data_IF_028688742361
#
_entry.id   IF_028688742361
#
_cell.length_a   1.000
_cell.length_b   1.000
_cell.length_c   1.000
_cell.angle_alpha   90.00
_cell.angle_beta   90.00
_cell.angle_gamma   90.00
#
_symmetry.space_group_name_H-M   'P 1'
#
loop_
_entity.id
_entity.type
_entity.pdbx_description
1 polymer ?
#
# COMPACT_ATOMS: atom_id res chain seq x y z
N UNK A 1 -24.22 11.99 -8.16
CA UNK A 1 -25.60 11.24 -7.58
C UNK A 1 -26.40 10.39 -8.36
N UNK A 2 -27.35 11.30 -9.01
CA UNK A 2 -28.44 10.73 -9.74
C UNK A 2 -28.31 9.55 -10.73
N UNK A 3 -27.51 9.85 -11.46
CA UNK A 3 -26.58 9.30 -12.99
C UNK A 3 -26.19 7.62 -12.64
N UNK A 4 -25.60 7.89 -11.47
CA UNK A 4 -24.87 6.71 -10.58
C UNK A 4 -26.57 5.59 -10.13
N UNK A 5 -27.40 6.19 -10.14
CA UNK A 5 -28.66 5.64 -9.03
C UNK A 5 -29.17 5.19 -10.15
N UNK A 6 -29.50 6.06 -11.91
CA UNK A 6 -30.30 5.31 -12.87
C UNK A 6 -28.87 3.88 -13.69
N UNK A 7 -27.98 4.15 -13.59
CA UNK A 7 -27.49 2.88 -13.91
C UNK A 7 -27.94 1.72 -12.68
N UNK A 8 -27.58 1.92 -12.04
CA UNK A 8 -27.73 0.44 -10.76
C UNK A 8 -29.38 0.14 -10.97
N UNK A 9 -30.27 0.88 -11.14
CA UNK A 9 -31.92 0.55 -11.01
C UNK A 9 -31.90 -0.09 -12.69
N UNK A 10 -31.21 0.31 -13.79
CA UNK A 10 -31.23 -0.76 -14.78
C UNK A 10 -30.53 -1.83 -14.75
N UNK A 11 -29.54 -2.27 -14.00
CA UNK A 11 -28.70 -3.29 -13.68
C UNK A 11 -29.61 -4.06 -12.72
N UNK A 12 -30.44 -3.58 -11.94
CA UNK A 12 -31.31 -4.69 -11.02
C UNK A 12 -32.63 -4.98 -11.54
N UNK A 13 -33.17 -4.26 -12.50
CA UNK A 13 -34.21 -4.57 -13.91
C UNK A 13 -33.79 -5.22 -14.28
N UNK A 14 -32.50 -6.16 -15.24
CA UNK A 14 -32.07 -6.86 -15.84
C UNK A 14 -31.99 -7.98 -14.60
N UNK A 15 -31.51 -8.23 -13.72
CA UNK A 15 -31.11 -9.19 -12.63
C UNK A 15 -32.50 -9.58 -12.00
N UNK A 16 -33.52 -8.61 -11.76
CA UNK A 16 -34.68 -8.86 -10.85
C UNK A 16 -35.64 -9.07 -11.72
N UNK A 17 -36.21 -10.45 -11.44
CA UNK A 17 -37.88 -10.62 -12.54
C UNK A 17 -38.53 -9.34 -12.43
N UNK A 18 -38.47 -8.67 -11.38
CA UNK A 18 -39.50 -7.23 -11.26
C UNK A 18 -38.73 -6.32 -10.44
N UNK A 19 -38.17 -5.28 -10.39
CA UNK A 19 -37.07 -4.32 -9.86
C UNK A 19 -38.62 -3.25 -9.39
N UNK A 20 -38.52 -3.01 -8.01
CA UNK A 20 -38.99 -1.65 -7.58
C UNK A 20 -37.91 -1.16 -6.72
N UNK A 21 -38.67 0.08 -6.32
CA UNK A 21 -37.96 1.33 -5.81
C UNK A 21 -36.77 0.74 -4.67
N UNK A 22 -38.02 0.54 -3.39
CA UNK A 22 -37.35 -0.23 -2.33
C UNK A 22 -35.99 -1.51 -2.93
N UNK A 23 -35.74 -1.75 -4.06
CA UNK A 23 -34.83 -3.00 -3.95
C UNK A 23 -33.74 -2.06 -4.37
N UNK A 24 -33.67 -0.84 -4.99
CA UNK A 24 -32.35 -0.14 -5.38
C UNK A 24 -32.38 0.83 -4.08
N UNK A 25 -32.88 1.09 -3.71
CA UNK A 25 -32.80 1.67 -2.25
C UNK A 25 -32.18 0.93 -0.85
N UNK A 26 -32.54 -0.45 -1.06
CA UNK A 26 -32.01 -1.64 -0.40
C UNK A 26 -30.48 -1.62 -0.71
N UNK A 27 -30.36 -1.87 -1.65
CA UNK A 27 -28.75 -1.77 -2.34
C UNK A 27 -27.74 -0.55 -2.41
N UNK A 28 -28.42 0.00 -2.22
CA UNK A 28 -27.70 1.78 -1.64
C UNK A 28 -27.61 1.82 -0.47
N UNK A 29 -28.62 0.70 0.56
CA UNK A 29 -28.43 0.47 2.13
C UNK A 29 -26.95 0.19 2.50
N UNK A 30 -27.05 -1.09 1.35
CA UNK A 30 -26.00 -2.40 1.55
C UNK A 30 -24.86 -1.60 0.93
N UNK A 31 -24.60 -0.88 -0.04
CA UNK A 31 -23.27 -0.36 -0.48
C UNK A 31 -22.68 0.80 1.01
N UNK A 32 -23.64 1.30 1.10
CA UNK A 32 -23.14 2.44 2.31
C UNK A 32 -22.68 1.79 3.45
N UNK A 33 -23.22 0.56 3.82
CA UNK A 33 -22.98 -0.46 4.95
C UNK A 33 -21.45 -0.51 4.34
N UNK A 34 -21.53 -1.10 3.32
CA UNK A 34 -19.81 -1.73 3.17
C UNK A 34 -18.47 -0.93 3.49
N UNK A 35 -19.37 0.39 2.81
CA UNK A 35 -17.88 1.68 2.17
C UNK A 35 -17.74 1.69 4.13
N UNK A 36 -18.87 1.81 4.62
CA UNK A 36 -18.54 2.18 6.34
C UNK A 36 -17.74 1.46 7.13
N UNK A 37 -18.08 -0.07 6.58
CA UNK A 37 -17.07 -1.14 7.00
C UNK A 37 -15.53 -1.11 7.11
N UNK A 38 -15.47 0.03 5.43
CA UNK A 38 -13.67 -0.50 5.10
C UNK A 38 -13.46 0.92 6.22
N UNK A 39 -13.67 2.24 6.75
CA UNK A 39 -13.19 2.76 7.93
C UNK A 39 -12.53 3.90 6.53
N UNK A 40 -12.91 5.17 6.86
CA UNK A 40 -12.10 6.40 6.09
C UNK A 40 -10.66 6.30 6.87
N UNK A 41 -10.60 6.29 7.97
CA UNK A 41 -8.82 6.88 8.44
C UNK A 41 -8.06 5.59 8.37
N UNK A 42 -8.55 4.50 8.41
CA UNK A 42 -7.92 3.02 8.02
C UNK A 42 -7.64 3.34 6.31
N UNK A 43 -8.07 3.31 5.56
CA UNK A 43 -8.05 3.52 4.17
C UNK A 43 -7.27 4.79 4.14
N UNK A 44 -6.98 5.62 4.42
CA UNK A 44 -6.27 6.62 4.85
C UNK A 44 -4.37 6.36 5.09
N UNK A 45 -4.70 5.68 6.40
CA UNK A 45 -3.67 5.06 6.72
C UNK A 45 -2.80 3.90 5.93
N UNK A 46 -3.41 3.08 5.28
CA UNK A 46 -3.35 2.03 4.13
C UNK A 46 -2.76 2.84 3.04
N UNK A 47 -3.16 3.84 2.48
CA UNK A 47 -2.58 4.48 1.69
C UNK A 47 -1.26 5.16 1.79
N UNK A 48 -1.12 6.12 3.17
CA UNK A 48 -0.05 6.03 3.55
C UNK A 48 1.43 5.10 3.20
N UNK A 49 1.01 4.11 3.57
CA UNK A 49 1.88 3.24 3.67
C UNK A 49 2.29 2.47 2.04
N UNK A 50 1.09 2.55 1.48
CA UNK A 50 1.66 2.42 -0.60
C UNK A 50 1.86 3.40 -0.58
N UNK A 51 1.73 4.37 -0.61
CA UNK A 51 2.20 5.96 -1.43
C UNK A 51 3.83 5.67 -0.67
N UNK A 52 4.11 5.36 0.64
CA UNK A 52 5.64 5.26 0.39
C UNK A 52 6.38 3.88 -0.17
N UNK A 53 5.72 2.77 -0.67
CA UNK A 53 6.30 1.96 -1.82
C UNK A 53 6.35 2.82 -3.24
N UNK A 54 5.76 3.66 -3.16
CA UNK A 54 4.97 3.75 -4.86
C UNK A 54 6.20 4.90 -5.52
N UNK A 55 7.34 4.59 -5.20
CA UNK A 55 8.90 5.19 -6.18
C UNK A 55 9.68 3.91 -5.84
N UNK A 56 10.35 4.10 -7.00
CA UNK A 56 11.30 3.28 -7.74
C UNK A 56 12.14 2.59 -6.55
N UNK A 57 13.03 4.22 -6.08
CA UNK A 57 14.35 4.08 -5.34
C UNK A 57 14.22 3.65 -3.66
N UNK A 58 12.53 3.85 -3.13
CA UNK A 58 12.06 3.51 -1.66
C UNK A 58 11.82 1.92 -2.04
N UNK A 59 10.99 1.89 -3.41
CA UNK A 59 10.83 0.21 -3.52
C UNK A 59 12.03 -0.65 -3.77
N UNK A 60 12.99 -0.72 -3.91
CA UNK A 60 14.71 -1.13 -4.91
C UNK A 60 15.20 -1.14 -3.26
N UNK A 61 15.12 -0.27 -2.40
CA UNK A 61 15.63 -0.25 -0.52
C UNK A 61 14.78 -1.13 -0.24
N UNK A 62 13.41 -1.25 -0.38
CA UNK A 62 13.13 -2.35 0.61
C UNK A 62 13.18 -4.00 0.16
N UNK A 63 13.18 -4.02 -1.45
CA UNK A 63 13.61 -4.97 -2.28
C UNK A 63 14.59 -5.74 -1.47
N UNK A 64 16.34 -4.75 -1.48
CA UNK A 64 16.85 -5.49 -1.16
C UNK A 64 17.09 -5.52 0.32
N UNK A 65 16.34 -4.86 1.22
CA UNK A 65 16.37 -5.15 2.48
C UNK A 65 15.69 -6.51 2.90
N UNK A 66 14.39 -6.86 2.15
CA UNK A 66 13.94 -8.19 2.22
C UNK A 66 14.74 -9.17 1.88
N UNK A 67 15.16 -8.80 0.71
CA UNK A 67 16.33 -10.48 0.32
C UNK A 67 17.10 -10.35 1.12
N UNK A 68 17.91 -9.69 1.89
CA UNK A 68 19.14 -9.41 2.63
C UNK A 68 18.62 -10.41 4.24
N UNK A 69 17.46 -10.62 4.34
CA UNK A 69 17.05 -11.02 5.45
C UNK A 69 18.10 -10.74 7.27
N UNK A 70 18.61 -9.72 6.43
CA UNK A 70 19.39 -9.08 7.76
C UNK A 70 19.50 -7.69 7.96
N UNK A 71 20.43 -6.97 8.68
CA UNK A 71 20.30 -5.39 8.83
C UNK A 71 21.68 -5.17 7.79
N UNK A 72 21.37 -3.78 7.36
CA UNK A 72 22.33 -3.29 6.03
C UNK A 72 23.18 -2.10 6.61
N UNK A 73 23.93 -1.62 6.64
CA UNK A 73 24.49 -0.13 6.77
C UNK A 73 24.22 0.58 5.74
N UNK A 74 23.58 2.24 5.98
CA UNK A 74 23.35 3.34 5.16
C UNK A 74 24.60 3.22 3.99
N UNK A 75 25.73 2.86 4.26
CA UNK A 75 26.49 3.31 2.89
C UNK A 75 26.47 1.95 2.08
N UNK A 76 25.91 0.15 2.76
CA UNK A 76 25.91 -0.66 1.69
C UNK A 76 24.78 -0.11 1.15
N UNK A 77 23.63 0.15 1.80
CA UNK A 77 21.92 1.18 0.89
C UNK A 77 22.22 1.76 -0.43
N UNK A 78 23.69 2.86 -0.11
CA UNK A 78 24.31 3.88 -0.69
C UNK A 78 24.48 3.34 -2.28
N UNK A 79 25.23 2.10 -2.35
CA UNK A 79 25.90 1.39 -3.08
C UNK A 79 25.23 1.05 -4.15
N UNK A 80 23.66 0.41 -4.07
CA UNK A 80 22.76 -0.32 -4.95
C UNK A 80 21.48 0.56 -5.20
N UNK A 81 21.78 2.01 -5.30
CA UNK A 81 20.94 2.92 -5.75
C UNK A 81 21.24 4.47 -6.20
N UNK A 82 21.20 4.77 -7.38
CA UNK A 82 21.50 6.08 -7.79
C UNK A 82 20.85 7.30 -8.09
N UNK A 83 21.19 7.47 -6.02
CA UNK A 83 20.47 8.94 -5.62
C UNK A 83 21.56 9.17 -4.73
N UNK A 84 21.19 10.96 -4.55
CA UNK A 84 22.45 11.21 -3.37
C UNK A 84 22.06 11.10 -2.00
N UNK A 85 22.58 11.54 -1.35
CA UNK A 85 22.89 10.83 0.15
C UNK A 85 21.66 12.16 0.60
N UNK A 86 21.54 12.63 0.60
CA UNK A 86 20.31 13.34 0.68
C UNK A 86 18.94 13.12 0.47
N UNK A 87 18.96 12.32 -0.63
CA UNK A 87 17.98 11.25 -1.66
C UNK A 87 17.61 10.13 -0.13
N UNK A 88 18.89 9.62 -0.71
CA UNK A 88 18.82 8.34 0.80
C UNK A 88 17.91 8.63 1.80
N UNK A 89 18.99 9.61 2.60
CA UNK A 89 18.01 9.41 3.95
C UNK A 89 16.94 9.86 3.65
N UNK A 90 16.29 10.91 3.01
CA UNK A 90 14.85 11.22 2.73
C UNK A 90 13.87 10.01 2.25
N UNK A 91 14.29 9.27 1.52
CA UNK A 91 13.65 7.52 1.22
C UNK A 91 13.76 6.89 2.36
N UNK A 92 15.06 7.15 3.39
CA UNK A 92 14.94 5.67 4.62
C UNK A 92 13.58 6.48 5.37
N UNK A 93 14.12 8.03 5.80
CA UNK A 93 13.16 8.31 6.82
C UNK A 93 11.78 7.81 6.57
N UNK A 94 11.23 8.20 5.19
CA UNK A 94 9.73 7.97 4.80
C UNK A 94 9.24 6.19 4.82
N UNK A 95 10.33 5.73 4.07
CA UNK A 95 10.26 4.06 5.11
C UNK A 95 9.89 3.42 5.81
N UNK A 96 10.95 4.39 7.44
CA UNK A 96 10.66 4.43 8.81
C UNK A 96 9.41 4.50 9.30
N UNK A 97 9.20 6.17 8.61
CA UNK A 97 7.91 6.41 9.15
C UNK A 97 6.25 5.89 8.43
N UNK A 98 6.45 5.02 7.76
CA UNK A 98 5.80 3.95 6.96
C UNK A 98 5.81 2.81 7.88
N UNK A 99 6.72 2.35 8.51
CA UNK A 99 6.31 1.05 9.52
C UNK A 99 7.28 0.11 8.44
N UNK A 100 7.61 0.20 7.26
CA UNK A 100 8.39 -0.65 6.36
C UNK A 100 9.51 -1.58 6.85
N UNK A 101 10.11 0.12 7.30
CA UNK A 101 11.97 -0.68 7.43
C UNK A 101 12.30 0.13 8.77
N UNK A 102 12.61 -0.99 10.17
CA UNK A 102 13.23 -0.27 11.10
C UNK A 102 14.91 0.12 10.95
N UNK A 103 14.82 0.82 11.81
CA UNK A 103 16.69 2.00 11.80
C UNK A 103 17.08 2.05 13.04
N UNK A 104 18.18 1.48 13.46
CA UNK A 104 19.29 1.51 14.30
C UNK A 104 20.41 1.97 14.25
N UNK A 105 21.07 2.65 15.55
CA UNK A 105 21.79 2.57 15.92
C UNK A 105 22.89 2.04 16.49
N UNK A 106 24.32 1.58 15.25
CA UNK A 106 25.13 0.69 16.03
C UNK A 106 26.30 1.77 15.93
N UNK A 107 26.74 2.38 17.26
CA UNK A 107 27.95 3.10 17.61
C UNK A 107 27.53 4.44 16.36
N UNK A 108 28.65 4.18 15.10
CA UNK A 108 28.78 5.14 14.40
C UNK A 108 27.91 5.12 13.19
N UNK A 109 27.22 4.06 13.10
CA UNK A 109 26.62 3.54 11.74
C UNK A 109 25.03 3.43 11.66
N UNK A 110 24.56 3.91 10.82
CA UNK A 110 22.98 3.39 11.31
C UNK A 110 22.53 2.64 9.89
N UNK A 111 22.26 1.30 10.49
CA UNK A 111 21.75 0.00 10.25
C UNK A 111 19.88 0.11 9.86
N UNK A 112 19.62 -0.98 8.83
CA UNK A 112 18.05 -0.84 8.36
C UNK A 112 17.89 -2.28 8.21
N UNK A 113 16.47 -2.46 8.32
CA UNK A 113 15.89 -3.59 8.54
C UNK A 113 14.68 -3.89 7.71
N UNK A 114 14.50 -4.77 6.42
CA UNK A 114 13.29 -4.43 6.46
C UNK A 114 12.44 -5.25 7.51
N UNK A 115 10.93 -4.73 7.99
CA UNK A 115 9.77 -5.13 9.08
C UNK A 115 8.94 -6.62 8.69
N UNK A 116 8.19 -6.89 9.12
CA UNK A 116 7.67 -8.32 8.56
C UNK A 116 6.55 -7.75 7.96
N UNK A 117 5.95 -6.60 8.00
CA UNK A 117 4.71 -5.42 7.39
C UNK A 117 5.50 -5.64 5.25
N UNK A 118 6.53 -5.17 5.91
CA UNK A 118 7.01 -4.61 3.98
C UNK A 118 7.67 -6.44 3.54
N UNK A 119 8.27 -7.24 4.38
CA UNK A 119 7.90 -8.70 3.81
C UNK A 119 6.80 -9.28 2.91
N UNK A 120 5.43 -9.03 3.72
CA UNK A 120 4.41 -9.26 3.40
C UNK A 120 4.08 -8.54 1.97
N UNK A 121 4.11 -7.59 2.19
CA UNK A 121 3.88 -6.22 1.07
C UNK A 121 4.66 -6.80 -0.28
N UNK A 122 5.48 -7.17 0.17
CA UNK A 122 6.98 -7.77 -1.31
C UNK A 122 6.01 -9.34 -1.75
N UNK A 123 6.18 -9.48 -0.91
CA UNK A 123 5.36 -11.38 -0.94
C UNK A 123 4.54 -10.87 -1.83
N UNK A 124 3.31 -9.90 -1.68
CA UNK A 124 2.15 -10.30 -2.59
C UNK A 124 2.28 -9.28 -3.75
N UNK A 125 3.04 -8.65 -3.61
CA UNK A 125 3.25 -7.56 -4.89
C UNK A 125 4.34 -8.81 -6.35
N UNK A 126 5.21 -9.75 -5.62
CA UNK A 126 6.07 -10.64 -6.14
C UNK A 126 4.94 -11.98 -6.74
N UNK A 127 3.89 -12.24 -6.07
CA UNK A 127 2.65 -13.04 -6.77
C UNK A 127 1.63 -12.47 -7.51
N UNK A 128 1.65 -10.86 -7.74
CA UNK A 128 0.75 -10.26 -8.93
C UNK A 128 1.67 -10.41 -10.19
N UNK A 129 3.10 -10.13 -10.12
CA UNK A 129 3.86 -10.04 -11.33
C UNK A 129 3.97 -11.41 -11.57
N UNK A 130 3.35 -12.07 -12.53
CA UNK A 130 4.06 -13.21 -13.49
C UNK A 130 5.18 -12.68 -14.34
N UNK A 131 6.36 -13.22 -14.05
CA UNK A 131 7.14 -12.96 -14.82
C UNK A 131 6.91 -13.43 -15.86
N UNK A 132 7.22 -12.58 -17.39
CA UNK A 132 6.34 -12.67 -18.28
C UNK A 132 7.79 -13.88 -19.48
#
# INVERSE_FOLDING_TARGET
MAQATDRLRRYLEDELEVCRSEDVEQRLEELETLEAALGGDRVSAELDVLSALANETRYTLVRVLVAAEEELCVCELNAVVDVSESGLSHALSALVDAGLVDADKDGRWKKYRATNRAVALVTVLEGSVTDA
#
